data_IF_349678348422
#
_entry.id   IF_349678348422
#
_cell.length_a   1.000
_cell.length_b   1.000
_cell.length_c   1.000
_cell.angle_alpha   90.00
_cell.angle_beta   90.00
_cell.angle_gamma   90.00
#
_symmetry.space_group_name_H-M   'P 1'
#
loop_
_entity.id
_entity.type
_entity.pdbx_description
1 polymer ?
#
# COMPACT_ATOMS: atom_id res chain seq x y z
N UNK A 1 5.33 28.85 10.62
CA UNK A 1 3.94 27.54 10.62
C UNK A 1 3.71 27.16 9.17
N UNK A 2 4.15 28.05 7.89
CA UNK A 2 4.21 26.63 6.98
C UNK A 2 5.14 26.11 6.82
N UNK A 3 6.72 26.03 7.14
CA UNK A 3 7.53 24.64 6.96
C UNK A 3 7.12 23.79 7.98
N UNK A 4 6.70 24.28 8.92
CA UNK A 4 6.56 23.59 9.97
C UNK A 4 5.08 22.36 9.49
N UNK A 5 4.18 22.64 8.75
CA UNK A 5 3.07 22.04 8.41
C UNK A 5 3.86 21.33 7.26
N UNK A 6 4.09 22.31 6.00
CA UNK A 6 5.08 21.11 5.03
C UNK A 6 5.65 19.90 5.74
N UNK A 7 6.66 20.33 6.72
CA UNK A 7 7.23 19.51 7.09
C UNK A 7 6.30 18.00 7.40
N UNK A 8 5.35 18.22 8.23
CA UNK A 8 4.35 17.25 9.25
C UNK A 8 3.63 16.68 7.90
N UNK A 9 3.13 17.34 7.08
CA UNK A 9 2.20 16.86 5.55
C UNK A 9 3.47 15.78 4.64
N UNK A 10 4.66 16.21 4.49
CA UNK A 10 5.37 15.54 3.37
C UNK A 10 5.71 14.55 4.43
N UNK A 11 5.63 14.50 5.48
CA UNK A 11 6.51 12.94 6.30
C UNK A 11 5.00 12.10 6.08
N UNK A 12 3.83 12.72 6.63
CA UNK A 12 2.55 11.88 6.70
C UNK A 12 2.58 11.45 4.98
N UNK A 13 2.63 12.21 4.02
CA UNK A 13 2.46 11.56 2.54
C UNK A 13 3.49 10.58 1.93
N UNK A 14 4.72 11.17 2.33
CA UNK A 14 6.08 9.86 2.24
C UNK A 14 5.20 8.71 2.90
N UNK A 15 4.92 8.80 3.98
CA UNK A 15 4.18 7.56 4.35
C UNK A 15 3.16 6.61 4.13
N UNK A 16 2.46 7.77 3.47
CA UNK A 16 1.08 6.86 2.62
C UNK A 16 1.61 6.53 1.28
N UNK A 17 2.72 7.14 0.77
CA UNK A 17 2.96 6.93 -0.57
C UNK A 17 4.24 5.54 -0.33
N UNK A 18 4.56 5.25 0.45
CA UNK A 18 5.48 4.07 0.76
C UNK A 18 4.58 2.89 0.99
N UNK A 19 3.15 2.93 1.79
CA UNK A 19 2.12 2.11 2.33
C UNK A 19 1.50 1.61 0.90
N UNK A 20 0.94 2.74 -0.25
CA UNK A 20 0.34 2.34 -1.20
C UNK A 20 1.53 1.81 -2.18
N UNK A 21 2.43 2.16 -2.51
CA UNK A 21 3.56 1.07 -3.19
C UNK A 21 3.80 -0.13 -2.93
N UNK A 22 3.44 -0.85 -1.36
CA UNK A 22 3.85 -2.01 -0.99
C UNK A 22 2.03 -2.56 -0.65
N UNK A 23 1.00 -1.92 -0.67
CA UNK A 23 -0.27 -2.23 -0.93
C UNK A 23 -0.96 -2.77 0.67
N UNK A 24 -0.18 -2.18 1.29
CA UNK A 24 -0.89 -2.23 2.64
C UNK A 24 -1.15 -1.26 3.52
N UNK A 25 -2.30 -1.52 4.45
CA UNK A 25 -2.65 -0.20 4.96
C UNK A 25 -2.21 0.51 6.57
N UNK A 26 -2.16 0.83 7.03
CA UNK A 26 -1.25 1.58 8.20
C UNK A 26 -1.65 0.28 9.29
N UNK A 27 -2.36 -0.29 9.28
CA UNK A 27 -2.69 -1.53 10.07
C UNK A 27 -1.96 -3.02 9.54
N UNK A 28 -1.78 -3.24 8.39
CA UNK A 28 -1.12 -4.34 8.16
C UNK A 28 0.36 -4.19 7.91
N UNK A 29 0.87 -2.60 7.84
CA UNK A 29 1.72 -2.67 8.20
C UNK A 29 2.26 -2.85 9.73
N UNK A 30 1.96 -2.78 10.76
CA UNK A 30 2.31 -3.19 11.97
C UNK A 30 1.83 -4.60 12.48
N UNK A 31 1.02 -5.21 11.74
CA UNK A 31 0.69 -6.69 12.02
C UNK A 31 1.83 -7.18 11.16
N UNK A 32 2.26 -6.87 10.07
CA UNK A 32 3.32 -7.28 9.17
C UNK A 32 4.48 -7.61 9.57
N UNK A 33 4.75 -6.38 10.56
CA UNK A 33 6.15 -6.59 11.61
C UNK A 33 6.35 -7.30 12.13
N UNK A 34 5.17 -7.59 12.97
CA UNK A 34 4.85 -8.87 14.39
C UNK A 34 4.97 -10.13 13.50
N UNK A 35 4.05 -10.31 12.36
CA UNK A 35 4.09 -11.60 11.36
C UNK A 35 6.00 -11.59 10.58
N UNK A 36 6.62 -10.93 10.71
CA UNK A 36 7.99 -10.99 9.89
C UNK A 36 8.72 -11.41 11.30
N UNK A 37 8.90 -10.63 12.29
CA UNK A 37 9.44 -11.29 13.35
C UNK A 37 9.36 -12.56 13.98
N UNK A 38 7.82 -13.14 13.77
CA UNK A 38 7.30 -14.81 13.93
C UNK A 38 7.98 -15.56 12.83
N UNK A 39 8.47 -14.87 11.92
CA UNK A 39 8.39 -15.88 10.66
C UNK A 39 10.06 -16.20 10.89
N UNK A 40 11.00 -15.20 11.02
CA UNK A 40 12.38 -14.84 11.62
C UNK A 40 12.52 -16.01 12.67
N UNK A 41 11.68 -15.86 13.97
CA UNK A 41 12.07 -17.22 14.52
C UNK A 41 11.99 -18.57 13.94
N UNK A 42 11.15 -18.94 13.41
CA UNK A 42 10.98 -20.16 12.80
C UNK A 42 11.82 -20.17 11.45
N UNK A 43 12.42 -19.54 11.25
CA UNK A 43 13.29 -19.49 10.20
C UNK A 43 12.59 -19.05 8.90
N UNK A 44 11.32 -19.28 8.75
CA UNK A 44 10.71 -18.55 7.56
C UNK A 44 11.00 -17.31 7.22
N UNK A 45 10.70 -17.03 5.63
CA UNK A 45 10.41 -15.53 5.13
C UNK A 45 9.16 -14.93 5.18
N UNK A 46 8.59 -13.87 5.89
CA UNK A 46 7.45 -12.96 5.85
C UNK A 46 7.28 -12.59 4.24
N UNK A 47 7.04 -12.87 3.83
CA UNK A 47 6.11 -11.99 2.62
C UNK A 47 4.80 -11.64 2.42
N UNK A 48 4.48 -10.03 2.43
CA UNK A 48 2.70 -9.26 2.32
C UNK A 48 2.14 -10.12 1.28
N UNK A 49 0.96 -10.33 1.79
CA UNK A 49 -0.08 -11.20 0.11
C UNK A 49 -0.58 -10.46 -0.31
N UNK A 50 -0.72 -9.02 -0.41
CA UNK A 50 -1.21 -8.02 -1.25
C UNK A 50 0.04 -7.32 -1.52
N UNK A 51 1.32 -7.80 -1.85
CA UNK A 51 2.40 -7.18 -2.70
C UNK A 51 2.56 -8.13 -4.02
N UNK A 52 2.07 -7.28 -4.96
CA UNK A 52 2.16 -7.42 -6.17
C UNK A 52 3.31 -7.12 -6.93
N UNK A 53 3.63 -6.02 -6.43
CA UNK A 53 5.04 -5.24 -7.55
C UNK A 53 4.39 -3.80 -6.92
N UNK A 54 5.06 -3.12 -7.02
CA UNK A 54 5.25 -1.04 -6.88
C UNK A 54 4.01 -0.83 -7.99
N UNK A 55 4.29 -1.17 -9.22
CA UNK A 55 3.18 -0.94 -10.41
C UNK A 55 1.57 -1.38 -10.41
N UNK A 56 1.84 -2.45 -10.02
CA UNK A 56 0.23 -3.32 -9.80
C UNK A 56 -0.09 -2.47 -8.67
N UNK A 57 0.45 -2.75 -7.29
CA UNK A 57 0.00 -1.82 -6.27
C UNK A 57 -0.37 -0.70 -6.14
N UNK A 58 0.19 0.46 -7.02
CA UNK A 58 -0.07 1.78 -6.90
C UNK A 58 -0.95 1.87 -8.12
N UNK A 59 -1.26 0.83 -9.28
CA UNK A 59 -2.31 0.73 -10.42
C UNK A 59 -3.90 0.62 -9.68
N UNK A 60 -3.29 -0.45 -8.62
CA UNK A 60 -4.82 -0.86 -7.79
C UNK A 60 -5.59 0.04 -7.10
N UNK A 61 -4.47 1.01 -6.79
CA UNK A 61 -5.09 2.17 -5.86
C UNK A 61 -5.84 3.15 -6.43
N UNK A 62 -4.39 3.88 -7.36
CA UNK A 62 -4.78 5.13 -8.20
C UNK A 62 -5.36 4.52 -9.36
N UNK A 63 -5.78 3.82 -9.95
CA UNK A 63 -6.73 3.81 -11.24
C UNK A 63 -5.19 3.42 -12.43
N UNK A 64 -5.48 3.06 -13.39
CA UNK A 64 -4.89 2.85 -14.73
C UNK A 64 -4.46 3.39 -15.39
N UNK A 65 -4.94 4.50 -15.05
CA UNK A 65 -4.88 6.22 -15.93
C UNK A 65 -4.23 7.05 -14.82
N UNK A 66 -2.71 7.31 -15.25
CA UNK A 66 -1.97 8.14 -14.39
C UNK A 66 -1.96 9.55 -14.26
N UNK A 67 -2.43 9.86 -15.65
CA UNK A 67 -3.07 11.27 -16.05
C UNK A 67 -4.23 11.90 -14.73
N UNK A 68 -4.56 10.60 -14.09
CA UNK A 68 -6.23 11.24 -13.10
C UNK A 68 -5.97 10.87 -11.76
N UNK A 69 -4.77 10.50 -11.94
CA UNK A 69 -3.89 10.13 -10.51
C UNK A 69 -4.55 11.79 -9.36
N UNK A 70 -4.03 12.79 -9.86
CA UNK A 70 -4.15 14.12 -9.13
C UNK A 70 -5.83 14.50 -9.15
N UNK A 71 -6.40 13.64 -10.01
CA UNK A 71 -7.90 14.29 -9.90
C UNK A 71 -8.80 13.44 -8.76
N UNK A 72 -9.21 14.47 -8.17
CA UNK A 72 -10.31 13.95 -7.11
C UNK A 72 -11.82 13.36 -7.61
N UNK A 73 -11.25 12.56 -8.88
CA UNK A 73 -12.57 11.76 -9.17
C UNK A 73 -12.39 10.64 -8.38
N UNK A 74 -13.94 10.26 -8.61
CA UNK A 74 -14.52 8.94 -8.24
C UNK A 74 -13.64 7.27 -9.15
N UNK A 75 -13.25 7.19 -8.03
CA UNK A 75 -12.79 5.65 -8.40
C UNK A 75 -13.59 4.23 -8.79
N UNK A 76 -14.28 4.72 -10.01
CA UNK A 76 -15.42 4.10 -10.58
C UNK A 76 -14.35 2.44 -10.86
N UNK A 77 -13.39 2.04 -10.92
CA UNK A 77 -12.42 0.86 -11.27
C UNK A 77 -12.43 0.12 -9.94
N UNK A 78 -12.44 0.45 -8.36
CA UNK A 78 -12.44 0.20 -7.58
C UNK A 78 -13.76 -1.20 -7.06
N UNK A 79 -13.14 -1.90 -6.94
CA UNK A 79 -13.80 -3.51 -6.30
C UNK A 79 -14.73 -3.27 -5.03
N UNK A 80 -15.90 -3.88 -5.29
CA UNK A 80 -16.74 -3.63 -3.57
C UNK A 80 -16.07 -3.68 -2.31
N UNK A 81 -14.61 -3.71 -2.13
CA UNK A 81 -13.93 -3.49 -0.89
C UNK A 81 -13.52 -5.09 -0.22
N UNK A 82 -14.32 -5.86 -0.44
CA UNK A 82 -14.91 -7.20 -0.16
C UNK A 82 -13.50 -8.39 -0.28
N UNK A 83 -13.22 -8.33 -1.62
CA UNK A 83 -11.76 -8.97 -1.93
C UNK A 83 -11.09 -8.48 -2.78
N UNK A 84 -9.66 -8.80 -2.59
CA UNK A 84 -8.67 -8.12 -3.00
C UNK A 84 -7.23 -9.35 -3.80
N UNK A 85 -6.93 -8.78 -4.56
CA UNK A 85 -5.89 -9.92 -5.25
C UNK A 85 -4.69 -9.99 -4.55
N UNK A 86 -4.23 -11.39 -4.64
CA UNK A 86 -3.24 -11.91 -3.65
C UNK A 86 -1.93 -12.18 -5.10
N UNK A 87 -0.81 -12.28 -3.95
CA UNK A 87 0.39 -12.87 -4.74
C UNK A 87 0.58 -13.93 -5.27
N UNK A 88 -0.63 -14.86 -5.11
CA UNK A 88 -0.96 -15.82 -4.93
C UNK A 88 -1.78 -16.24 -6.29
N UNK A 89 -3.06 -15.68 -6.45
CA UNK A 89 -3.63 -15.32 -7.53
C UNK A 89 -3.06 -15.02 -8.78
N UNK A 90 -1.74 -14.74 -8.83
CA UNK A 90 -1.20 -14.12 -10.15
C UNK A 90 0.01 -14.13 -10.27
N UNK A 91 0.14 -16.02 -9.67
CA UNK A 91 1.18 -16.55 -10.05
C UNK A 91 0.46 -18.13 -11.43
#
# INVERSE_FOLDING_TARGET
MMIALSVTLGTLLGWHVYLTAHNMTTIEYYEGIRAAWLARKSGQNYRHPFDLGVYKNITLVLGPNMLKWLSPSSLSYLKDGTSFLTSRDSS
#
